data_IF_265154454644
#
_entry.id   IF_265154454644
#
_cell.length_a   1.000
_cell.length_b   1.000
_cell.length_c   1.000
_cell.angle_alpha   90.00
_cell.angle_beta   90.00
_cell.angle_gamma   90.00
#
_symmetry.space_group_name_H-M   'P 1'
#
loop_
_entity.id
_entity.type
_entity.pdbx_description
1 polymer ?
#
# COMPACT_ATOMS: atom_id res chain seq x y z
N UNK A 1 -6.32 6.85 -1.26
CA UNK A 1 -7.11 5.80 -1.77
C UNK A 1 -7.81 5.29 -0.19
N UNK A 2 -8.61 4.89 -0.48
CA UNK A 2 -9.48 4.32 1.07
C UNK A 2 -9.57 2.73 0.86
N UNK A 3 -8.57 2.04 0.84
CA UNK A 3 -8.84 1.02 0.79
C UNK A 3 -9.52 0.53 2.20
N UNK A 4 -9.02 1.14 3.19
CA UNK A 4 -10.17 0.25 4.33
C UNK A 4 -11.25 0.19 4.41
N UNK A 5 -11.78 1.68 3.70
CA UNK A 5 -13.39 1.72 3.73
C UNK A 5 -13.88 0.72 2.42
N UNK A 6 -12.94 0.73 1.45
CA UNK A 6 -13.52 -0.37 0.71
C UNK A 6 -13.57 -1.50 1.05
N UNK A 7 -12.66 -2.19 2.02
CA UNK A 7 -13.27 -3.26 3.02
C UNK A 7 -13.66 -3.68 3.94
N UNK A 8 -14.48 -2.48 4.36
CA UNK A 8 -14.72 -2.67 5.27
C UNK A 8 -16.40 -3.18 5.09
N UNK A 9 -17.78 -2.67 6.42
CA UNK A 9 -18.51 -3.48 6.22
C UNK A 9 -19.05 -3.60 5.27
N UNK A 10 -18.90 -4.49 4.42
CA UNK A 10 -19.36 -3.95 3.34
C UNK A 10 -20.83 -4.29 2.45
N UNK A 11 -21.93 -4.98 3.91
CA UNK A 11 -22.64 -5.71 3.75
C UNK A 11 -23.84 -3.72 3.61
N UNK A 12 -22.88 -2.55 3.83
CA UNK A 12 -23.79 -1.22 3.78
C UNK A 12 -24.05 -0.55 2.42
N UNK A 13 -23.63 -1.42 1.71
CA UNK A 13 -23.85 -1.14 0.58
C UNK A 13 -24.59 -1.09 -0.23
N UNK A 14 -25.53 -2.13 -0.27
CA UNK A 14 -26.39 -2.16 -0.71
C UNK A 14 -27.55 -1.42 -1.56
N UNK A 15 -27.60 0.25 -0.56
CA UNK A 15 -28.15 1.36 -1.41
C UNK A 15 -28.18 1.51 -2.93
N UNK A 16 -26.90 1.96 -3.08
CA UNK A 16 -27.03 2.23 -4.81
C UNK A 16 -25.66 1.41 -5.13
N UNK A 17 -26.10 1.23 -6.85
CA UNK A 17 -25.27 0.35 -7.35
C UNK A 17 -24.16 0.74 -7.76
N UNK A 18 -23.91 2.10 -7.62
CA UNK A 18 -22.51 3.04 -7.62
C UNK A 18 -21.70 2.90 -6.72
N UNK A 19 -22.16 2.77 -5.33
CA UNK A 19 -21.52 2.46 -4.53
C UNK A 19 -21.03 1.23 -4.06
N UNK A 20 -22.19 0.07 -4.22
CA UNK A 20 -21.61 -1.41 -4.97
C UNK A 20 -20.62 -1.37 -5.77
N UNK A 21 -20.27 -0.62 -6.91
CA UNK A 21 -19.58 -0.68 -7.62
C UNK A 21 -17.93 -0.30 -7.32
N UNK A 22 -18.05 0.56 -6.10
CA UNK A 22 -17.09 1.36 -6.03
C UNK A 22 -16.27 0.56 -5.14
N UNK A 23 -16.72 -0.52 -3.99
CA UNK A 23 -17.02 -1.37 -3.24
C UNK A 23 -16.14 -2.58 -3.91
N UNK A 24 -16.73 -3.22 -4.78
CA UNK A 24 -16.13 -3.94 -5.44
C UNK A 24 -14.99 -3.55 -6.15
N UNK A 25 -14.88 -2.56 -6.73
CA UNK A 25 -13.18 -1.90 -6.83
C UNK A 25 -12.63 -2.17 -6.39
N UNK A 26 -12.56 -1.57 -5.17
CA UNK A 26 -11.56 -1.75 -3.99
C UNK A 26 -11.39 -3.05 -3.16
N UNK A 27 -12.10 -3.65 -3.44
CA UNK A 27 -12.24 -5.25 -2.96
C UNK A 27 -11.30 -5.88 -3.86
N UNK A 28 -11.51 -5.85 -4.85
CA UNK A 28 -10.40 -6.31 -5.91
C UNK A 28 -9.04 -5.78 -5.80
N UNK A 29 -8.95 -4.34 -5.74
CA UNK A 29 -7.61 -4.00 -6.00
C UNK A 29 -6.95 -4.82 -4.63
N UNK A 30 -7.26 -4.82 -3.78
CA UNK A 30 -7.21 -5.03 -1.90
C UNK A 30 -6.32 -6.51 -2.62
N UNK A 31 -7.41 -7.30 -3.41
CA UNK A 31 -7.03 -8.92 -3.41
C UNK A 31 -6.08 -9.03 -4.87
N UNK A 32 -5.89 -7.95 -5.53
CA UNK A 32 -4.68 -8.28 -6.39
C UNK A 32 -3.61 -7.78 -5.43
N UNK A 33 -3.02 -6.60 -4.81
CA UNK A 33 -2.30 -6.40 -3.84
C UNK A 33 -1.73 -7.45 -3.16
N UNK A 34 -2.78 -7.78 -2.39
CA UNK A 34 -2.48 -9.28 -1.55
C UNK A 34 -1.79 -10.18 -2.08
N UNK A 35 -2.24 -10.58 -3.57
CA UNK A 35 -1.75 -11.95 -4.41
C UNK A 35 -0.60 -11.56 -4.47
N UNK A 36 0.08 -10.45 -4.72
CA UNK A 36 1.37 -10.19 -5.58
C UNK A 36 2.38 -10.11 -4.49
N UNK A 37 1.62 -9.47 -3.11
CA UNK A 37 2.51 -8.79 -1.77
C UNK A 37 2.97 -10.17 -1.58
N UNK A 38 1.98 -11.75 -1.66
CA UNK A 38 2.16 -12.71 -1.12
C UNK A 38 3.38 -13.29 -2.24
N UNK A 39 3.30 -13.07 -3.60
CA UNK A 39 3.76 -13.82 -3.86
C UNK A 39 5.72 -13.17 -4.21
N UNK A 40 6.12 -11.81 -3.87
CA UNK A 40 6.81 -10.85 -3.20
C UNK A 40 7.26 -12.07 -2.26
N UNK A 41 6.92 -11.80 -0.87
CA UNK A 41 7.05 -12.31 0.55
C UNK A 41 7.31 -13.83 0.60
N UNK A 42 7.47 -14.53 -0.52
CA UNK A 42 7.31 -15.98 -0.46
C UNK A 42 8.71 -16.29 0.06
N UNK A 43 9.05 -17.02 0.93
CA UNK A 43 9.96 -17.34 1.59
C UNK A 43 10.94 -16.43 2.11
N UNK A 44 10.75 -15.17 2.41
CA UNK A 44 11.62 -14.25 3.01
C UNK A 44 11.04 -13.55 4.09
N UNK A 45 11.63 -13.51 4.97
CA UNK A 45 11.09 -12.73 6.25
C UNK A 45 11.49 -11.03 6.29
N UNK A 46 11.63 -10.38 5.26
CA UNK A 46 11.58 -9.33 5.08
C UNK A 46 11.34 -9.00 3.74
N UNK A 47 10.94 -7.90 3.63
CA UNK A 47 10.65 -7.33 1.55
C UNK A 47 10.64 -5.91 1.39
N UNK A 48 11.28 -5.43 0.38
CA UNK A 48 11.18 -3.90 -0.09
C UNK A 48 10.43 -3.47 -0.70
N UNK A 49 9.76 -2.38 -0.66
CA UNK A 49 8.89 -2.24 -1.30
C UNK A 49 9.00 -1.07 -1.90
N UNK A 50 8.59 -0.61 -3.30
CA UNK A 50 8.65 0.93 -3.56
C UNK A 50 7.08 1.12 -4.10
N UNK A 51 6.61 2.20 -3.82
CA UNK A 51 5.01 2.66 -3.67
C UNK A 51 5.10 4.04 -4.83
N UNK A 52 5.06 3.75 -5.91
CA UNK A 52 4.85 5.44 -6.59
C UNK A 52 3.91 6.18 -6.94
N UNK A 53 4.03 6.82 -5.89
CA UNK A 53 2.24 7.61 -5.77
C UNK A 53 2.01 7.14 -4.64
N UNK A 54 2.63 6.54 -3.85
CA UNK A 54 1.61 5.80 -2.93
C UNK A 54 1.22 6.75 -1.67
N UNK A 55 0.67 8.14 -1.48
CA UNK A 55 0.65 8.58 -0.81
C UNK A 55 1.07 8.98 0.44
N UNK A 56 0.24 8.68 1.50
CA UNK A 56 0.82 8.43 3.01
C UNK A 56 1.16 7.32 2.94
N UNK A 57 1.04 6.59 2.46
CA UNK A 57 0.85 4.69 3.00
C UNK A 57 0.00 3.93 3.60
N UNK A 58 -0.70 3.85 2.74
CA UNK A 58 -2.02 3.10 2.76
C UNK A 58 -1.28 1.85 2.65
N UNK A 59 -0.59 1.86 1.59
CA UNK A 59 0.08 0.03 0.92
C UNK A 59 0.73 -0.27 2.10
N UNK A 60 1.52 0.21 2.69
CA UNK A 60 2.44 -0.20 3.79
C UNK A 60 1.96 -0.44 5.12
N UNK A 61 0.55 0.24 5.19
CA UNK A 61 -0.53 -0.43 6.43
C UNK A 61 -1.01 -1.33 6.25
N UNK A 62 -1.88 -1.81 4.65
CA UNK A 62 -2.00 -2.96 4.26
C UNK A 62 -1.23 -4.32 4.35
N UNK A 63 -0.26 -3.42 3.81
CA UNK A 63 0.98 -5.24 3.80
C UNK A 63 1.48 -5.67 5.26
N UNK A 64 1.31 -4.61 6.40
CA UNK A 64 1.40 -4.63 7.33
C UNK A 64 0.72 -5.64 8.30
N UNK A 65 -0.65 -5.33 7.74
CA UNK A 65 -1.99 -6.01 8.18
C UNK A 65 -2.16 -7.47 7.84
N UNK A 66 -1.81 -7.24 6.43
CA UNK A 66 -1.66 -8.70 5.64
C UNK A 66 -0.47 -9.73 6.16
N UNK A 67 0.71 -9.29 6.24
CA UNK A 67 1.50 -10.00 6.31
C UNK A 67 2.57 -9.97 7.80
N UNK A 68 1.49 -9.55 8.74
CA UNK A 68 2.54 -9.14 10.05
C UNK A 68 4.03 -9.62 10.52
N UNK A 69 3.92 -11.13 9.71
CA UNK A 69 5.26 -11.80 10.52
C UNK A 69 5.91 -11.00 9.50
N UNK A 70 6.13 -10.62 8.25
CA UNK A 70 7.40 -10.07 7.41
C UNK A 70 7.56 -8.68 7.61
N UNK A 71 8.63 -8.42 8.03
CA UNK A 71 9.40 -6.84 8.19
C UNK A 71 9.08 -6.06 6.67
N UNK A 72 8.73 -4.79 6.56
CA UNK A 72 8.35 -4.19 5.44
C UNK A 72 8.89 -3.38 5.36
N UNK A 73 9.71 -2.83 4.36
CA UNK A 73 10.80 -2.01 4.09
C UNK A 73 10.14 -1.17 2.99
N UNK A 74 9.55 -0.33 3.38
CA UNK A 74 8.77 0.72 2.47
C UNK A 74 9.70 1.78 2.30
N UNK A 75 9.54 2.00 0.79
CA UNK A 75 9.47 3.48 0.30
C UNK A 75 8.97 3.74 -0.88
N UNK A 76 8.19 4.75 -0.59
CA UNK A 76 7.19 6.16 -1.10
C UNK A 76 7.94 7.21 -1.74
N UNK A 77 7.77 7.28 -3.17
CA UNK A 77 7.45 8.56 -4.02
C UNK A 77 6.48 9.32 -4.07
N UNK A 78 6.43 10.34 -3.98
CA UNK A 78 5.68 11.19 -4.37
C UNK A 78 5.50 12.63 -3.78
N UNK A 79 4.53 13.34 -3.96
CA UNK A 79 4.76 14.95 -3.98
C UNK A 79 5.25 15.31 -2.43
N UNK A 80 5.94 16.63 -2.42
CA UNK A 80 6.53 16.71 -0.81
C UNK A 80 5.34 16.74 0.39
N UNK A 81 4.49 17.47 -0.13
CA UNK A 81 3.23 17.45 0.90
C UNK A 81 3.10 15.90 1.35
N UNK A 82 3.01 15.22 0.44
CA UNK A 82 2.05 13.95 0.61
C UNK A 82 3.45 12.96 1.75
N UNK A 83 4.66 13.58 1.39
CA UNK A 83 6.08 12.97 1.60
C UNK A 83 6.29 13.16 3.50
N UNK A 84 5.74 14.02 3.51
CA UNK A 84 5.58 15.12 4.49
C UNK A 84 4.72 14.43 6.18
N UNK A 85 3.39 14.14 5.60
CA UNK A 85 2.75 13.94 6.04
C UNK A 85 3.08 11.84 6.35
N UNK A 86 3.34 11.38 5.42
CA UNK A 86 4.09 10.15 5.28
C UNK A 86 5.27 10.13 6.66
N UNK A 87 6.06 10.74 6.69
CA UNK A 87 7.21 10.66 7.28
C UNK A 87 6.72 11.07 8.60
N UNK A 88 6.00 12.14 9.08
CA UNK A 88 4.88 11.95 10.20
C UNK A 88 4.51 11.00 10.56
N UNK A 89 3.80 9.93 9.89
CA UNK A 89 2.96 8.93 10.40
C UNK A 89 4.11 7.67 10.78
N UNK A 90 4.61 7.41 9.40
CA UNK A 90 5.73 6.75 9.45
C UNK A 90 7.35 6.77 9.19
N UNK A 91 7.60 7.44 10.80
CA UNK A 91 9.75 7.59 10.98
C UNK A 91 10.44 7.05 10.52
N UNK A 92 9.91 5.96 10.60
CA UNK A 92 10.69 4.26 10.02
C UNK A 92 10.89 3.63 8.46
N UNK A 93 10.25 4.60 7.60
CA UNK A 93 9.87 4.48 6.64
C UNK A 93 10.42 4.87 5.65
N UNK A 94 10.64 5.31 4.47
CA UNK A 94 10.89 6.33 3.13
C UNK A 94 10.53 7.02 2.48
N UNK A 95 9.88 8.37 2.89
CA UNK A 95 8.97 8.99 2.05
C UNK A 95 9.88 10.02 1.44
N UNK A 96 10.24 10.30 -0.10
CA UNK A 96 10.89 10.97 -0.77
C UNK A 96 10.71 11.81 -2.37
N UNK A 97 10.71 12.23 -2.75
CA UNK A 97 10.48 13.17 -3.70
C UNK A 97 11.42 13.00 -5.05
N UNK A 98 13.01 12.35 -4.59
CA UNK A 98 13.69 13.02 -5.86
C UNK A 98 14.39 11.23 -6.08
N UNK A 99 15.89 11.03 -6.78
CA UNK A 99 15.39 9.53 -7.32
C UNK A 99 16.26 9.17 -6.29
N UNK A 100 16.22 8.99 -5.64
CA UNK A 100 17.03 8.02 -4.68
C UNK A 100 16.63 6.76 -4.99
N UNK A 101 15.69 6.32 -4.92
CA UNK A 101 15.01 5.13 -5.78
C UNK A 101 16.23 4.03 -6.57
N UNK A 102 16.39 4.93 -7.69
CA UNK A 102 17.26 4.06 -8.71
C UNK A 102 18.34 3.11 -8.13
N UNK A 103 18.89 3.77 -6.71
CA UNK A 103 19.84 3.10 -6.42
C UNK A 103 19.81 1.53 -5.36
N UNK A 104 18.38 1.42 -5.13
CA UNK A 104 17.89 -0.01 -4.53
C UNK A 104 17.17 -0.68 -4.91
N UNK A 105 17.37 -1.72 -4.22
CA UNK A 105 16.41 -3.11 -5.15
C UNK A 105 15.27 -3.28 -4.71
N UNK A 106 14.00 -3.86 -5.42
CA UNK A 106 12.79 -3.60 -4.74
C UNK A 106 12.15 -4.94 -4.71
N UNK A 107 11.75 -5.63 -3.93
CA UNK A 107 11.07 -7.10 -4.22
C UNK A 107 9.60 -6.58 -4.45
N UNK A 108 9.18 -5.87 -4.67
CA UNK A 108 7.89 -5.56 -5.22
C UNK A 108 7.68 -3.93 -5.57
N UNK A 109 7.19 -3.59 -6.62
CA UNK A 109 6.68 -2.19 -6.85
C UNK A 109 5.23 -1.68 -7.51
N UNK A 110 4.76 -0.96 -7.03
CA UNK A 110 3.78 -0.66 -7.02
C UNK A 110 3.27 0.93 -7.79
N UNK A 111 2.66 0.90 -8.51
CA UNK A 111 2.33 2.34 -9.30
C UNK A 111 0.62 2.24 -9.37
#
# INVERSE_FOLDING_TARGET
MKLVQGTGPLGVNHQSPLATNTNIHSHNLNMSFAYVLGLAAHRKARIRMLDWGGGIGHYYLLARSLMPEIAIDYWCRDLPRLCSYGAELFPDQHFFTDDRWRTERYDLVMS
#
